data_IF_556351647272
#
_entry.id   IF_556351647272
#
_cell.length_a   1.000
_cell.length_b   1.000
_cell.length_c   1.000
_cell.angle_alpha   90.00
_cell.angle_beta   90.00
_cell.angle_gamma   90.00
#
_symmetry.space_group_name_H-M   'P 1'
#
loop_
_entity.id
_entity.type
_entity.pdbx_description
1 polymer ?
#
# COMPACT_ATOMS: atom_id res chain seq x y z
N UNK A 1 12.35 21.68 1.93
CA UNK A 1 12.15 20.29 2.02
C UNK A 1 11.22 19.28 1.39
N UNK A 2 11.62 18.60 0.82
CA UNK A 2 10.83 17.74 -0.31
C UNK A 2 9.85 16.79 0.60
N UNK A 3 8.55 17.25 -0.14
CA UNK A 3 7.23 16.65 0.87
C UNK A 3 7.02 14.89 0.34
N UNK A 4 7.03 14.64 1.50
CA UNK A 4 6.86 13.37 2.20
C UNK A 4 6.95 12.26 1.14
N UNK A 5 5.56 12.54 0.68
CA UNK A 5 4.74 12.12 -1.01
C UNK A 5 5.36 11.86 -1.98
N UNK A 6 6.16 13.16 -2.42
CA UNK A 6 7.15 13.09 -3.05
C UNK A 6 8.76 11.87 -3.33
N UNK A 7 8.87 11.82 -1.96
CA UNK A 7 10.01 11.30 -1.68
C UNK A 7 9.59 9.46 -1.96
N UNK A 8 8.48 9.21 -1.45
CA UNK A 8 7.55 7.37 -1.46
C UNK A 8 7.29 7.61 -2.87
N UNK A 9 6.80 8.29 -3.45
CA UNK A 9 6.29 8.57 -4.86
C UNK A 9 7.69 8.14 -6.08
N UNK A 10 9.03 8.59 -6.01
CA UNK A 10 9.78 8.05 -6.40
C UNK A 10 10.69 6.53 -6.32
N UNK A 11 10.04 6.03 -4.83
CA UNK A 11 10.94 5.11 -4.56
C UNK A 11 10.12 3.79 -4.98
N UNK A 12 8.38 4.38 -5.39
CA UNK A 12 7.28 3.41 -5.85
C UNK A 12 7.83 3.35 -7.29
N UNK A 13 7.84 4.69 -8.01
CA UNK A 13 8.45 4.93 -9.53
C UNK A 13 9.82 3.55 -9.73
N UNK A 14 10.48 3.75 -8.84
CA UNK A 14 12.14 3.30 -8.78
C UNK A 14 12.06 1.87 -8.69
N UNK A 15 11.00 1.20 -7.67
CA UNK A 15 10.43 -0.07 -7.50
C UNK A 15 10.33 -0.77 -8.62
N UNK A 16 9.04 -0.58 -9.46
CA UNK A 16 8.35 -0.58 -11.01
C UNK A 16 9.61 -0.48 -11.43
N UNK A 17 10.34 0.14 -12.11
CA UNK A 17 11.35 0.16 -12.86
C UNK A 17 12.38 -1.02 -12.96
N UNK A 18 12.79 -1.40 -11.46
CA UNK A 18 13.09 -2.02 -11.43
C UNK A 18 12.71 -3.46 -10.75
N UNK A 19 11.67 -3.76 -11.47
CA UNK A 19 10.72 -4.71 -11.16
C UNK A 19 10.45 -5.77 -9.70
N UNK A 20 10.55 -4.60 -8.77
CA UNK A 20 10.61 -5.23 -7.35
C UNK A 20 9.89 -6.65 -6.93
N UNK A 21 9.93 -7.31 -6.11
CA UNK A 21 9.10 -8.14 -5.86
C UNK A 21 7.63 -7.93 -5.23
N UNK A 22 6.89 -8.51 -5.21
CA UNK A 22 5.48 -8.33 -4.78
C UNK A 22 5.55 -8.15 -3.35
N UNK A 23 6.25 -8.40 -2.14
CA UNK A 23 7.11 -8.49 -0.90
C UNK A 23 7.02 -7.30 -0.54
N UNK A 24 8.20 -6.84 -1.63
CA UNK A 24 8.88 -5.26 -1.49
C UNK A 24 7.28 -4.25 -1.89
N UNK A 25 6.38 -4.63 -2.17
CA UNK A 25 5.46 -3.44 -2.78
C UNK A 25 4.54 -3.59 -1.34
N UNK A 26 4.69 -4.67 -1.40
CA UNK A 26 3.57 -5.21 0.42
C UNK A 26 4.37 -4.05 1.51
N UNK A 27 5.79 -4.19 1.89
CA UNK A 27 6.46 -3.25 2.43
C UNK A 27 6.19 -2.02 2.16
N UNK A 28 6.09 -2.06 1.02
CA UNK A 28 5.88 -0.11 0.74
C UNK A 28 4.47 0.14 0.85
N UNK A 29 3.28 -0.94 1.40
CA UNK A 29 2.13 -0.09 1.67
C UNK A 29 2.38 -0.29 3.19
N UNK A 30 2.88 -0.90 3.90
CA UNK A 30 2.92 -0.96 5.36
C UNK A 30 3.65 0.83 5.55
N UNK A 31 4.67 1.10 4.71
CA UNK A 31 5.48 2.52 4.98
C UNK A 31 4.49 3.52 4.97
N UNK A 32 3.16 3.06 3.47
CA UNK A 32 2.53 4.50 3.68
C UNK A 32 1.43 4.42 4.46
N UNK A 33 0.98 3.79 5.00
CA UNK A 33 0.06 3.56 6.04
C UNK A 33 0.44 4.02 7.39
N UNK A 34 2.26 4.04 7.81
CA UNK A 34 2.69 4.10 8.55
C UNK A 34 2.65 5.68 8.64
N UNK A 35 2.91 6.71 8.00
CA UNK A 35 2.87 7.82 6.89
C UNK A 35 1.89 8.46 6.87
N UNK A 36 0.70 7.92 7.08
CA UNK A 36 -0.99 8.18 7.27
C UNK A 36 -0.52 8.67 8.74
N UNK A 37 -1.01 7.61 9.43
CA UNK A 37 -1.04 7.68 10.60
C UNK A 37 -0.04 8.92 11.53
N UNK A 38 1.11 8.72 10.72
CA UNK A 38 2.01 10.18 11.41
C UNK A 38 1.32 11.82 10.82
N UNK A 39 0.15 11.40 10.02
CA UNK A 39 -0.12 12.47 9.42
C UNK A 39 1.03 13.16 8.65
N UNK A 40 1.75 12.70 8.26
CA UNK A 40 2.55 12.86 7.33
C UNK A 40 2.26 12.91 5.72
N UNK A 41 1.34 11.88 5.73
CA UNK A 41 0.08 12.30 3.93
C UNK A 41 -0.90 12.38 4.71
N UNK A 42 -1.77 12.86 3.74
CA UNK A 42 -3.13 13.30 4.12
C UNK A 42 -3.68 11.57 3.19
N UNK A 43 -4.81 11.39 3.85
CA UNK A 43 -5.85 10.22 3.32
C UNK A 43 -5.37 9.81 1.51
N UNK A 44 -6.15 11.15 1.01
CA UNK A 44 -5.89 11.33 -0.62
C UNK A 44 -4.36 10.61 -0.91
N UNK A 45 -3.16 11.49 -0.57
CA UNK A 45 -1.99 11.16 -0.73
C UNK A 45 -1.59 9.73 -0.58
N UNK A 46 -1.95 9.00 0.91
CA UNK A 46 -1.78 7.88 1.14
C UNK A 46 -2.66 6.64 0.08
N UNK A 47 -3.75 7.15 -0.46
CA UNK A 47 -4.74 6.05 -1.58
C UNK A 47 -3.90 6.40 -2.57
N UNK A 48 -3.54 7.60 -2.95
CA UNK A 48 -3.03 7.77 -4.36
C UNK A 48 -1.63 6.71 -4.24
N UNK A 49 -0.96 6.83 -3.04
CA UNK A 49 0.78 6.37 -3.51
C UNK A 49 0.06 4.58 -3.12
N UNK A 50 -0.60 4.04 -2.60
CA UNK A 50 -1.32 2.93 -2.62
C UNK A 50 -1.45 2.19 -4.27
N UNK A 51 -2.43 3.11 -4.79
CA UNK A 51 -3.16 2.80 -6.33
C UNK A 51 -1.53 2.50 -7.07
N UNK A 52 -0.59 3.34 -7.31
CA UNK A 52 0.46 2.77 -7.43
C UNK A 52 1.34 1.73 -7.64
N UNK A 53 1.16 0.94 -6.15
CA UNK A 53 1.61 -0.62 -6.06
C UNK A 53 1.31 -1.27 -6.65
N UNK A 54 -0.15 -1.01 -7.29
CA UNK A 54 -1.26 -2.15 -8.38
C UNK A 54 -0.77 -3.72 -7.70
N UNK A 55 -1.01 -3.57 -6.26
CA UNK A 55 -1.63 -4.83 -5.44
C UNK A 55 -2.25 -5.51 -5.88
N UNK A 56 -3.60 -4.96 -6.35
CA UNK A 56 -5.00 -5.71 -6.51
C UNK A 56 -4.92 -6.30 -7.89
N UNK A 57 -3.87 -6.36 -8.64
CA UNK A 57 -3.35 -7.06 -9.74
C UNK A 57 -2.55 -8.53 -9.65
N UNK A 58 -2.27 -8.12 -8.42
CA UNK A 58 -1.57 -9.09 -7.43
C UNK A 58 -2.02 -10.24 -6.54
N UNK A 59 -2.79 -10.17 -6.31
CA UNK A 59 -3.53 -10.04 -4.75
C UNK A 59 -4.79 -10.21 -4.76
N UNK A 60 -5.80 -11.63 -5.07
CA UNK A 60 -6.93 -11.76 -4.72
C UNK A 60 -7.22 -11.63 -3.73
N UNK A 61 -8.61 -11.34 -4.09
CA UNK A 61 -9.23 -10.41 -3.16
C UNK A 61 -8.90 -9.29 -1.86
N UNK A 62 -8.08 -8.66 -2.79
CA UNK A 62 -7.12 -7.47 -2.27
C UNK A 62 -7.93 -6.68 -1.16
N UNK A 63 -9.37 -6.26 -1.47
CA UNK A 63 -9.73 -5.18 -0.42
C UNK A 63 -10.42 -6.19 1.16
N UNK A 64 -10.35 -7.78 0.89
CA UNK A 64 -10.39 -8.37 2.51
C UNK A 64 -9.33 -8.64 2.82
N UNK A 65 -8.09 -9.01 1.72
CA UNK A 65 -6.85 -9.33 2.90
C UNK A 65 -6.06 -7.62 3.23
N UNK A 66 -6.83 -6.97 3.06
CA UNK A 66 -6.75 -5.31 3.19
C UNK A 66 -6.97 -5.05 4.64
N UNK A 67 -8.04 -5.53 4.69
CA UNK A 67 -9.53 -5.32 5.74
C UNK A 67 -8.76 -6.12 7.27
N UNK A 68 -7.94 -7.53 6.51
CA UNK A 68 -7.60 -8.63 7.60
C UNK A 68 -6.50 -7.58 8.23
N UNK A 69 -5.63 -7.38 7.37
CA UNK A 69 -4.78 -6.43 7.21
C UNK A 69 -4.20 -5.49 8.92
N UNK A 70 -5.35 -4.26 8.80
CA UNK A 70 -5.99 -3.45 9.60
C UNK A 70 -6.65 -3.68 10.74
N UNK A 71 -7.76 -4.97 10.71
CA UNK A 71 -8.27 -5.47 12.01
C UNK A 71 -7.80 -6.46 12.59
N UNK A 72 -6.44 -6.99 11.83
CA UNK A 72 -6.06 -8.07 12.91
C UNK A 72 -6.55 -9.53 12.62
N UNK A 73 -7.96 -9.69 12.01
CA UNK A 73 -8.91 -10.66 12.01
C UNK A 73 -9.16 -11.49 10.85
N UNK A 74 -9.22 -12.53 11.04
CA UNK A 74 -9.80 -13.53 9.96
C UNK A 74 -10.97 -13.37 9.22
N UNK A 75 -11.07 -12.63 8.45
CA UNK A 75 -12.41 -12.42 7.33
C UNK A 75 -12.94 -13.66 6.73
N UNK A 76 -13.85 -14.18 7.04
CA UNK A 76 -14.36 -15.66 6.39
C UNK A 76 -14.48 -14.96 4.88
N UNK A 77 -14.18 -15.44 4.04
CA UNK A 77 -13.94 -14.70 2.28
C UNK A 77 -15.38 -16.00 1.83
N UNK A 78 -15.97 -16.77 2.30
CA UNK A 78 -16.62 -17.56 2.19
C UNK A 78 -18.20 -16.68 2.31
N UNK A 79 -18.43 -15.75 1.62
CA UNK A 79 -19.85 -15.73 1.77
C UNK A 79 -20.54 -16.07 0.60
N UNK A 80 -21.48 -17.43 0.94
CA UNK A 80 -22.14 -17.83 -0.06
C UNK A 80 -23.07 -17.16 -0.97
#
# INVERSE_FOLDING_TARGET
MEKIFNSIKERIQTGIKNNIPLESRLMMAGEIVYAAERKDLTPKEARTLEAMLSLNENIQDYEAVREQAIFGELIDINHE
#
